data_IF_077608731845
#
_entry.id   IF_077608731845
#
_cell.length_a   1.000
_cell.length_b   1.000
_cell.length_c   1.000
_cell.angle_alpha   90.00
_cell.angle_beta   90.00
_cell.angle_gamma   90.00
#
_symmetry.space_group_name_H-M   'P 1'
#
loop_
_entity.id
_entity.type
_entity.pdbx_description
1 polymer ?
#
# COMPACT_ATOMS: atom_id res chain seq x y z
N UNK A 1 -1.85 13.37 80.31
CA UNK A 1 -3.70 12.73 81.18
C UNK A 1 -4.60 13.53 79.72
N UNK A 2 -5.49 12.94 79.48
CA UNK A 2 -6.15 11.41 79.78
C UNK A 2 -6.16 10.43 78.73
N UNK A 3 -6.16 9.42 79.16
CA UNK A 3 -7.26 8.46 77.86
C UNK A 3 -8.92 9.14 77.63
N UNK A 4 -8.73 8.95 75.97
CA UNK A 4 -10.11 7.75 75.83
C UNK A 4 -10.02 7.24 74.85
N UNK A 5 -10.59 6.00 75.52
CA UNK A 5 -10.60 4.65 74.65
C UNK A 5 -12.19 4.50 74.50
N UNK A 6 -12.52 3.84 73.62
CA UNK A 6 -14.08 3.05 73.21
C UNK A 6 -15.06 3.21 73.04
N UNK A 7 -15.97 2.94 71.82
CA UNK A 7 -16.04 1.90 71.04
C UNK A 7 -16.22 1.77 70.27
N UNK A 8 -15.70 0.76 69.44
CA UNK A 8 -16.64 -0.08 67.68
C UNK A 8 -18.08 -0.22 67.77
N UNK A 9 -18.89 0.33 66.87
CA UNK A 9 -20.06 -0.23 65.95
C UNK A 9 -19.54 -0.48 64.52
N UNK A 10 -19.24 -2.12 64.34
CA UNK A 10 -19.91 -3.08 63.19
C UNK A 10 -21.01 -4.01 63.61
N UNK A 11 -21.59 -3.26 62.13
CA UNK A 11 -22.79 -4.28 61.71
C UNK A 11 -23.35 -3.93 60.46
N UNK A 12 -23.36 -4.49 59.72
CA UNK A 12 -24.15 -3.94 58.30
C UNK A 12 -23.49 -3.83 56.33
N UNK A 13 -22.96 -4.98 56.18
CA UNK A 13 -22.79 -5.38 55.38
C UNK A 13 -23.97 -5.15 53.90
N UNK A 14 -23.68 -4.78 52.59
CA UNK A 14 -22.82 -5.54 51.83
C UNK A 14 -21.79 -4.66 50.62
N UNK A 15 -20.89 -5.14 50.36
CA UNK A 15 -19.71 -5.10 49.63
C UNK A 15 -20.22 -5.04 48.14
N UNK A 16 -20.70 -4.15 47.47
CA UNK A 16 -21.33 -4.08 45.90
C UNK A 16 -20.31 -2.94 45.44
N UNK A 17 -18.86 -3.71 44.79
CA UNK A 17 -18.39 -3.23 43.72
C UNK A 17 -18.01 -1.68 43.15
N UNK A 18 -16.99 -1.36 43.01
CA UNK A 18 -16.24 -0.03 42.93
C UNK A 18 -16.31 -0.06 41.27
N UNK A 19 -17.08 -0.06 40.27
CA UNK A 19 -17.29 -0.46 39.16
C UNK A 19 -17.94 0.93 38.67
N UNK A 20 -18.40 2.00 39.22
CA UNK A 20 -19.25 3.02 39.42
C UNK A 20 -19.16 4.45 39.07
N UNK A 21 -17.71 4.44 39.26
CA UNK A 21 -16.72 5.98 39.72
C UNK A 21 -15.77 6.32 38.81
N UNK A 22 -16.16 6.13 37.85
CA UNK A 22 -14.81 7.15 36.64
C UNK A 22 -15.92 7.17 35.25
N UNK A 23 -16.78 7.56 35.47
CA UNK A 23 -17.06 8.48 34.48
C UNK A 23 -17.60 10.25 34.55
N UNK A 24 -16.48 10.56 35.38
CA UNK A 24 -16.75 11.80 35.77
C UNK A 24 -15.34 12.56 35.91
N UNK A 25 -15.22 13.30 34.62
CA UNK A 25 -14.92 14.59 34.41
C UNK A 25 -14.24 15.11 33.09
N UNK A 26 -14.78 16.05 32.48
CA UNK A 26 -14.57 17.27 31.81
C UNK A 26 -15.43 18.34 32.23
N UNK A 27 -15.67 18.95 33.08
CA UNK A 27 -16.38 20.20 33.48
C UNK A 27 -15.01 21.37 33.20
N UNK A 28 -15.14 22.18 31.85
CA UNK A 28 -14.52 23.53 31.99
C UNK A 28 -15.04 24.18 31.04
N UNK A 29 -15.91 25.25 31.45
CA UNK A 29 -16.85 26.72 31.04
C UNK A 29 -16.58 27.64 31.83
N UNK A 30 -15.99 28.08 32.11
CA UNK A 30 -16.49 29.78 31.97
C UNK A 30 -15.72 30.89 31.20
N UNK A 31 -16.49 30.79 30.21
CA UNK A 31 -16.37 32.02 29.53
C UNK A 31 -17.43 32.49 28.41
N UNK A 32 -17.98 33.76 28.58
CA UNK A 32 -19.51 34.44 28.07
C UNK A 32 -19.24 34.53 26.63
N UNK A 33 -20.02 34.26 25.88
CA UNK A 33 -20.51 35.08 24.60
C UNK A 33 -22.00 34.54 24.26
N UNK A 34 -22.76 35.23 24.17
CA UNK A 34 -24.69 34.64 23.62
C UNK A 34 -24.49 34.33 22.17
N UNK A 35 -25.07 33.12 21.52
CA UNK A 35 -25.31 32.72 20.67
C UNK A 35 -26.22 31.52 20.68
N UNK A 36 -27.44 31.95 20.15
CA UNK A 36 -28.69 30.99 20.54
C UNK A 36 -28.07 29.13 20.89
N UNK A 37 -28.51 29.17 21.81
CA UNK A 37 -29.04 27.39 22.24
C UNK A 37 -29.40 27.01 21.26
N UNK A 38 -29.19 25.61 20.65
CA UNK A 38 -29.68 24.71 20.20
C UNK A 38 -30.00 23.61 21.07
N UNK A 39 -31.26 23.63 21.35
CA UNK A 39 -32.04 23.40 22.10
C UNK A 39 -31.94 21.50 22.39
N UNK A 40 -31.05 20.70 23.68
CA UNK A 40 -30.34 19.98 24.24
C UNK A 40 -31.38 18.90 23.67
N UNK A 41 -31.46 18.47 22.45
CA UNK A 41 -31.88 16.83 22.64
C UNK A 41 -31.46 15.98 23.13
N UNK A 42 -31.46 15.86 24.63
CA UNK A 42 -30.83 14.65 25.61
C UNK A 42 -31.48 13.68 24.70
N UNK A 43 -30.30 13.32 23.70
CA UNK A 43 -30.44 11.99 22.92
C UNK A 43 -31.29 10.55 24.47
N UNK A 44 -32.12 10.62 24.27
CA UNK A 44 -33.11 9.40 25.07
C UNK A 44 -32.10 8.42 24.31
N UNK A 45 -31.00 8.02 25.35
CA UNK A 45 -30.61 6.71 25.12
C UNK A 45 -31.12 5.64 24.98
N UNK A 46 -32.29 5.36 23.91
CA UNK A 46 -32.94 3.99 24.24
C UNK A 46 -31.84 2.74 24.32
N UNK A 47 -32.82 2.13 25.33
CA UNK A 47 -32.18 0.90 25.68
C UNK A 47 -31.78 -0.37 24.02
N UNK A 48 -30.83 0.14 23.19
CA UNK A 48 -30.67 -0.75 21.70
C UNK A 48 -30.48 -1.46 22.32
N UNK A 49 -30.02 -2.40 23.53
CA UNK A 49 -29.38 -3.70 23.76
C UNK A 49 -30.55 -4.78 23.65
N UNK A 50 -31.40 -4.31 23.08
CA UNK A 50 -32.44 -5.86 22.31
C UNK A 50 -33.15 -4.95 21.00
N UNK A 51 -32.44 -4.09 20.01
CA UNK A 51 -32.71 -4.13 18.65
C UNK A 51 -31.75 -4.60 17.54
N UNK A 52 -32.35 -5.63 17.08
CA UNK A 52 -31.84 -6.43 16.16
C UNK A 52 -31.32 -5.68 14.73
N UNK A 53 -29.81 -5.59 14.34
CA UNK A 53 -29.26 -4.84 13.16
C UNK A 53 -30.24 -4.70 11.84
N UNK A 54 -30.57 -4.02 10.61
CA UNK A 54 -30.85 -4.09 9.40
C UNK A 54 -30.29 -5.66 9.15
N UNK A 55 -31.73 -6.54 8.55
CA UNK A 55 -30.92 -7.72 7.81
C UNK A 55 -30.05 -7.75 6.63
N UNK A 56 -31.09 -6.19 5.99
CA UNK A 56 -29.87 -5.65 4.83
C UNK A 56 -28.18 -5.00 5.26
N UNK A 57 -28.29 -4.66 5.98
CA UNK A 57 -26.80 -4.42 7.06
C UNK A 57 -26.14 -5.43 7.63
N UNK A 58 -26.52 -6.38 7.78
CA UNK A 58 -26.16 -7.83 7.64
C UNK A 58 -25.79 -8.43 6.97
N UNK A 59 -26.47 -8.46 5.92
CA UNK A 59 -26.11 -9.24 4.56
C UNK A 59 -25.08 -8.22 4.08
N UNK A 60 -24.94 -7.11 3.45
CA UNK A 60 -24.25 -6.23 3.30
C UNK A 60 -22.53 -6.52 3.73
N UNK A 61 -22.41 -6.66 4.90
CA UNK A 61 -21.53 -6.96 6.08
C UNK A 61 -20.92 -8.15 5.64
N UNK A 62 -21.69 -9.31 5.76
CA UNK A 62 -21.14 -10.96 5.80
C UNK A 62 -20.98 -10.30 3.89
N UNK A 63 -21.03 -10.11 3.32
CA UNK A 63 -20.61 -9.59 1.67
C UNK A 63 -19.19 -9.42 1.46
N UNK A 64 -19.21 -8.28 2.73
CA UNK A 64 -17.80 -6.98 2.72
C UNK A 64 -17.01 -7.83 3.30
N UNK A 65 -17.36 -8.88 4.52
CA UNK A 65 -16.24 -9.89 5.13
C UNK A 65 -15.61 -10.91 4.09
N UNK A 66 -16.98 -11.49 3.28
CA UNK A 66 -16.30 -12.84 2.18
C UNK A 66 -15.13 -11.67 1.27
N UNK A 67 -15.48 -10.39 0.64
CA UNK A 67 -14.89 -10.29 -0.34
C UNK A 67 -13.60 -9.62 0.43
N UNK A 68 -13.25 -9.29 1.83
CA UNK A 68 -11.88 -9.48 2.35
C UNK A 68 -11.19 -10.37 2.14
N UNK A 69 -12.62 -11.60 2.63
CA UNK A 69 -11.30 -12.74 2.75
C UNK A 69 -10.75 -13.13 1.06
N UNK A 70 -11.33 -13.25 0.31
CA UNK A 70 -11.34 -13.52 -1.24
C UNK A 70 -10.34 -12.49 -1.64
N UNK A 71 -9.98 -10.95 -1.33
CA UNK A 71 -8.72 -10.38 -1.80
C UNK A 71 -7.53 -10.71 -0.71
N UNK A 72 -8.26 -10.81 0.22
CA UNK A 72 -6.45 -11.62 0.92
C UNK A 72 -6.26 -12.86 0.26
N UNK A 73 -6.67 -14.01 0.25
CA UNK A 73 -6.49 -15.12 -0.71
C UNK A 73 -5.79 -15.17 -2.10
N UNK A 74 -6.32 -14.13 -2.77
CA UNK A 74 -5.99 -12.98 -4.20
C UNK A 74 -4.46 -13.24 -3.88
N UNK A 75 -4.13 -12.22 -2.81
CA UNK A 75 -2.91 -11.66 -2.66
C UNK A 75 -2.30 -12.72 -2.43
N UNK A 76 -2.09 -13.65 -1.16
CA UNK A 76 -1.26 -14.57 -0.84
C UNK A 76 -1.16 -15.83 -1.36
N UNK A 77 -1.96 -16.13 -2.66
CA UNK A 77 -1.63 -16.49 -3.92
C UNK A 77 -0.97 -16.11 -4.93
N UNK A 78 -0.61 -14.82 -4.87
CA UNK A 78 -0.15 -13.81 -5.98
C UNK A 78 1.44 -13.78 -5.77
N UNK A 79 1.80 -14.01 -4.14
CA UNK A 79 2.73 -13.51 -3.26
C UNK A 79 3.55 -15.08 -2.85
N UNK A 80 3.01 -16.17 -3.13
CA UNK A 80 3.45 -17.68 -3.10
C UNK A 80 3.78 -18.23 -4.82
N UNK A 81 3.08 -17.26 -5.63
CA UNK A 81 3.62 -17.32 -7.02
C UNK A 81 4.88 -16.77 -7.42
N UNK A 82 4.79 -15.33 -6.49
CA UNK A 82 6.68 -15.28 -6.88
C UNK A 82 6.99 -15.54 -6.11
N UNK A 83 7.54 -15.87 -5.20
CA UNK A 83 8.63 -16.99 -4.38
C UNK A 83 8.41 -18.17 -4.91
N UNK A 84 7.55 -19.02 -5.73
CA UNK A 84 7.81 -20.33 -6.26
C UNK A 84 8.23 -19.74 -7.46
N UNK A 85 8.29 -18.91 -8.35
CA UNK A 85 9.02 -18.77 -9.30
C UNK A 85 10.15 -17.88 -9.33
N UNK A 86 10.76 -17.03 -8.23
CA UNK A 86 11.49 -16.82 -7.64
C UNK A 86 12.38 -17.06 -8.58
N UNK A 87 13.35 -18.51 -8.11
CA UNK A 87 14.45 -18.91 -8.19
C UNK A 87 14.47 -19.43 -9.86
N UNK A 88 13.48 -19.32 -10.61
CA UNK A 88 13.95 -19.21 -12.14
C UNK A 88 13.49 -18.02 -12.65
N UNK A 89 13.52 -17.40 -12.48
CA UNK A 89 13.31 -15.54 -13.33
C UNK A 89 14.66 -15.70 -13.28
N UNK A 90 15.01 -15.04 -14.70
CA UNK A 90 16.32 -14.69 -15.17
C UNK A 90 16.59 -13.49 -14.57
N UNK A 91 17.85 -12.89 -14.40
CA UNK A 91 18.18 -11.37 -14.09
C UNK A 91 18.54 -11.08 -15.54
N UNK A 92 18.23 -9.60 -15.81
CA UNK A 92 18.99 -8.70 -16.85
C UNK A 92 20.76 -8.74 -16.78
N UNK A 93 20.93 -9.01 -18.44
CA UNK A 93 22.59 -9.25 -18.36
C UNK A 93 22.96 -7.50 -18.02
N UNK A 94 24.25 -7.54 -17.58
CA UNK A 94 24.86 -6.61 -17.40
C UNK A 94 25.30 -5.32 -18.04
N UNK A 95 25.14 -5.76 -19.46
CA UNK A 95 25.18 -4.92 -20.46
C UNK A 95 23.91 -4.67 -21.15
N UNK A 96 22.63 -4.41 -20.49
CA UNK A 96 21.13 -4.19 -20.46
C UNK A 96 21.16 -3.43 -19.31
N UNK A 97 21.90 -2.84 -18.09
CA UNK A 97 21.29 -1.95 -17.19
C UNK A 97 21.86 -0.83 -17.84
N UNK A 98 21.19 0.31 -16.95
CA UNK A 98 21.44 1.59 -16.90
C UNK A 98 21.10 2.07 -15.14
N UNK A 99 20.18 3.10 -15.66
CA UNK A 99 20.41 3.90 -13.83
C UNK A 99 19.94 2.91 -12.80
N UNK A 100 21.10 2.91 -11.49
CA UNK A 100 20.52 1.98 -10.14
C UNK A 100 19.69 3.03 -9.26
N UNK A 101 19.03 2.65 -8.93
CA UNK A 101 17.98 2.72 -8.03
C UNK A 101 16.60 3.38 -8.58
N UNK A 102 16.18 2.42 -9.24
CA UNK A 102 15.05 2.25 -10.28
C UNK A 102 13.95 2.41 -9.41
N UNK A 103 14.36 1.83 -8.03
CA UNK A 103 12.85 1.70 -7.36
C UNK A 103 12.49 2.57 -6.82
N UNK A 104 13.33 3.86 -6.69
CA UNK A 104 12.84 4.93 -6.02
C UNK A 104 11.96 6.19 -6.61
N UNK A 105 11.33 5.53 -7.98
CA UNK A 105 10.41 6.29 -8.45
C UNK A 105 11.14 7.73 -9.33
N UNK A 106 12.20 7.57 -9.57
CA UNK A 106 12.80 9.17 -10.21
C UNK A 106 12.70 8.59 -11.59
N UNK A 107 13.12 7.97 -12.00
CA UNK A 107 12.99 7.39 -13.50
C UNK A 107 11.69 7.04 -14.13
N UNK A 108 11.37 7.41 -15.26
CA UNK A 108 10.36 7.06 -15.95
C UNK A 108 10.41 5.73 -16.89
N UNK A 109 11.80 5.65 -16.81
CA UNK A 109 12.55 4.49 -17.96
C UNK A 109 11.85 2.51 -17.34
N UNK A 110 12.06 2.15 -18.02
CA UNK A 110 11.21 0.51 -17.60
C UNK A 110 12.31 -0.26 -16.80
N UNK A 111 11.91 -0.39 -15.25
CA UNK A 111 12.94 -0.72 -14.86
C UNK A 111 12.58 -2.71 -14.38
N UNK A 112 14.18 -3.34 -14.13
CA UNK A 112 13.83 -4.96 -14.14
C UNK A 112 12.77 -5.00 -12.85
N UNK A 113 11.97 -5.99 -13.35
CA UNK A 113 10.71 -6.31 -12.10
C UNK A 113 10.96 -8.07 -12.22
N UNK A 114 10.21 -8.15 -11.32
CA UNK A 114 10.09 -9.58 -10.98
C UNK A 114 8.45 -10.05 -11.84
N UNK A 115 8.22 -11.44 -11.59
CA UNK A 115 7.59 -11.87 -12.18
C UNK A 115 5.93 -11.69 -12.16
N UNK A 116 5.83 -10.65 -10.90
CA UNK A 116 4.11 -10.19 -10.57
C UNK A 116 4.34 -8.65 -10.74
N UNK A 117 5.98 -8.46 -11.06
CA UNK A 117 6.04 -6.97 -11.39
C UNK A 117 6.35 -6.14 -10.95
N UNK A 118 7.12 -6.14 -9.40
CA UNK A 118 7.54 -5.61 -8.51
C UNK A 118 8.59 -5.34 -9.30
N UNK A 119 9.35 -3.95 -8.58
CA UNK A 119 11.03 -3.89 -8.47
C UNK A 119 11.78 -5.28 -8.03
N UNK A 120 12.51 -5.85 -8.91
CA UNK A 120 13.78 -6.88 -9.00
C UNK A 120 15.11 -6.15 -7.87
N UNK A 121 15.09 -6.11 -6.60
CA UNK A 121 16.06 -5.45 -6.03
C UNK A 121 17.54 -6.62 -5.92
N UNK A 122 18.59 -6.17 -6.50
CA UNK A 122 19.21 -7.76 -6.74
C UNK A 122 20.88 -7.20 -5.85
N UNK A 123 21.97 -8.07 -5.40
CA UNK A 123 22.65 -8.12 -4.95
C UNK A 123 23.60 -7.50 -5.93
N UNK A 124 24.53 -6.47 -5.50
CA UNK A 124 25.70 -5.94 -6.62
C UNK A 124 26.69 -6.03 -7.30
N UNK A 125 26.76 -7.30 -6.11
CA UNK A 125 28.56 -7.74 -5.65
C UNK A 125 29.19 -8.21 -6.72
N UNK A 126 28.42 -8.83 -7.75
CA UNK A 126 28.49 -9.70 -9.00
C UNK A 126 28.64 -8.55 -10.43
N UNK A 127 28.24 -7.77 -9.85
CA UNK A 127 28.27 -6.76 -11.17
C UNK A 127 29.49 -5.70 -11.55
N UNK A 128 30.25 -6.78 -12.04
CA UNK A 128 32.07 -6.33 -12.13
C UNK A 128 32.50 -5.05 -13.36
N UNK A 129 31.46 -5.34 -14.42
CA UNK A 129 31.99 -4.66 -15.60
C UNK A 129 31.84 -3.06 -15.53
N UNK A 130 30.55 -3.18 -14.80
CA UNK A 130 29.87 -1.42 -15.16
C UNK A 130 30.29 -0.94 -13.47
N UNK A 131 30.00 -1.47 -12.23
CA UNK A 131 29.97 -0.73 -11.06
C UNK A 131 31.34 -0.74 -10.20
N UNK A 132 31.64 0.70 -9.68
CA UNK A 132 33.09 0.47 -9.14
C UNK A 132 32.82 -0.25 -7.96
N UNK A 133 34.02 -0.86 -7.44
CA UNK A 133 33.69 -1.24 -5.60
C UNK A 133 33.88 -0.88 -5.00
N UNK A 134 33.84 0.42 -5.21
CA UNK A 134 33.23 1.51 -3.72
C UNK A 134 31.62 1.63 -3.89
N UNK A 135 31.27 1.92 -5.12
CA UNK A 135 29.51 1.88 -5.23
C UNK A 135 29.12 0.39 -5.10
N UNK A 136 29.55 -0.90 -5.27
CA UNK A 136 29.02 -1.84 -4.70
C UNK A 136 28.78 -2.16 -2.95
N UNK A 137 30.28 -1.51 -2.76
CA UNK A 137 29.96 -1.85 -1.30
C UNK A 137 29.01 -0.34 -0.24
N UNK A 138 28.87 0.48 -1.19
CA UNK A 138 28.12 0.94 -0.67
C UNK A 138 26.73 0.69 -0.97
N UNK A 139 26.29 0.28 -1.88
CA UNK A 139 24.56 -0.20 -2.82
C UNK A 139 24.94 -1.46 -2.87
N UNK A 140 24.93 -2.17 -1.56
CA UNK A 140 24.88 -3.61 -2.12
C UNK A 140 23.56 -4.37 -2.49
N UNK A 141 22.63 -3.56 -2.47
CA UNK A 141 21.55 -4.11 -3.36
C UNK A 141 20.43 -2.76 -4.06
N UNK A 142 20.00 -2.90 -4.80
CA UNK A 142 19.74 -2.23 -6.34
C UNK A 142 18.67 -2.61 -6.85
N UNK A 143 17.54 -1.94 -7.59
CA UNK A 143 17.16 -2.26 -9.20
C UNK A 143 17.60 -1.32 -9.78
N UNK A 144 17.88 -2.03 -11.13
CA UNK A 144 18.58 -1.26 -12.26
C UNK A 144 17.08 -0.84 -13.24
N UNK A 145 17.23 0.22 -13.86
CA UNK A 145 16.83 0.75 -14.98
C UNK A 145 17.42 -0.33 -16.51
N UNK A 146 16.61 -0.74 -16.86
CA UNK A 146 16.87 -1.71 -18.41
C UNK A 146 16.65 -0.74 -19.87
N UNK A 147 17.59 -1.31 -20.78
CA UNK A 147 17.67 -1.29 -22.09
C UNK A 147 16.51 -1.79 -22.67
N UNK A 148 15.55 -1.88 -23.35
CA UNK A 148 14.59 -2.40 -24.54
C UNK A 148 14.96 -3.21 -25.37
N UNK A 149 14.65 -3.62 -26.26
CA UNK A 149 15.09 -4.05 -27.57
C UNK A 149 14.81 -2.93 -28.16
N UNK A 150 13.27 -1.99 -28.30
CA UNK A 150 12.41 -1.13 -29.06
C UNK A 150 13.74 -0.15 -29.00
N UNK A 151 13.85 0.27 -27.80
CA UNK A 151 14.58 1.93 -27.38
C UNK A 151 16.11 1.58 -27.70
N UNK A 152 17.12 0.21 -28.44
CA UNK A 152 18.09 -0.18 -28.58
C UNK A 152 18.12 0.09 -30.55
N UNK A 153 16.82 -0.59 -30.86
CA UNK A 153 16.77 -0.38 -32.20
C UNK A 153 16.74 1.47 -32.68
N UNK A 154 16.49 2.16 -31.56
CA UNK A 154 16.11 3.36 -32.09
C UNK A 154 17.11 3.81 -31.87
N UNK A 155 18.59 3.70 -30.74
CA UNK A 155 19.56 4.28 -30.68
C UNK A 155 20.46 3.87 -32.29
N UNK A 156 20.20 2.19 -32.57
CA UNK A 156 20.81 1.94 -34.01
C UNK A 156 20.50 3.04 -35.32
N UNK A 157 19.32 3.01 -35.22
CA UNK A 157 18.67 3.62 -35.96
C UNK A 157 19.27 4.75 -36.29
N UNK A 158 19.59 6.11 -35.16
CA UNK A 158 19.95 7.07 -34.95
C UNK A 158 21.87 6.86 -35.30
N UNK A 159 22.27 5.46 -34.86
CA UNK A 159 23.73 5.91 -35.23
C UNK A 159 23.94 5.50 -36.28
N UNK A 160 23.22 4.40 -37.54
CA UNK A 160 23.38 4.18 -38.69
C UNK A 160 22.99 5.42 -39.70
N UNK A 161 22.02 6.27 -39.35
CA UNK A 161 22.03 7.64 -39.93
C UNK A 161 22.89 8.40 -39.72
N UNK A 162 23.87 8.57 -38.57
CA UNK A 162 25.32 9.72 -38.27
C UNK A 162 26.12 9.64 -39.01
N UNK A 163 26.53 10.27 -39.62
CA UNK A 163 28.17 10.27 -40.54
C UNK A 163 28.88 11.03 -39.55
N UNK A 164 30.07 9.83 -38.82
CA UNK A 164 30.99 10.45 -38.46
C UNK A 164 31.96 11.19 -38.63
N UNK A 165 32.20 12.25 -37.83
CA UNK A 165 33.10 13.90 -38.23
C UNK A 165 34.05 13.70 -37.67
N UNK A 166 35.04 14.24 -38.17
CA UNK A 166 36.59 15.06 -37.61
C UNK A 166 36.90 15.94 -38.28
N UNK A 167 37.91 17.17 -37.85
CA UNK A 167 38.11 17.93 -38.18
C UNK A 167 39.60 17.59 -38.70
N UNK A 168 40.67 16.97 -38.40
CA UNK A 168 41.55 15.99 -38.96
C UNK A 168 41.60 14.34 -39.46
N UNK A 169 42.37 14.00 -40.14
CA UNK A 169 42.06 12.59 -40.39
C UNK A 169 42.52 11.68 -39.23
N UNK A 170 43.11 11.98 -38.07
CA UNK A 170 43.26 10.93 -36.83
C UNK A 170 42.23 11.30 -36.34
N UNK A 171 41.44 12.26 -36.07
CA UNK A 171 40.17 12.46 -35.20
C UNK A 171 39.12 11.89 -36.02
N UNK A 172 38.18 11.85 -37.09
CA UNK A 172 37.69 11.34 -38.63
C UNK A 172 37.69 9.57 -38.22
N UNK A 173 39.17 9.11 -38.02
CA UNK A 173 39.32 7.55 -37.78
C UNK A 173 38.83 7.29 -36.86
N UNK A 174 39.37 7.90 -35.23
CA UNK A 174 38.81 7.85 -34.38
C UNK A 174 37.02 7.88 -33.71
N UNK A 175 36.75 8.83 -34.58
CA UNK A 175 35.66 8.49 -34.65
C UNK A 175 34.51 7.70 -35.16
N UNK A 176 35.05 6.65 -36.53
CA UNK A 176 34.66 6.22 -36.99
C UNK A 176 34.82 4.77 -36.10
N UNK A 177 35.54 4.57 -35.71
CA UNK A 177 36.11 3.59 -34.69
C UNK A 177 35.27 3.40 -33.46
N UNK A 178 34.65 4.68 -32.93
CA UNK A 178 33.60 5.05 -32.01
C UNK A 178 32.59 4.73 -32.64
N UNK A 179 32.18 5.08 -33.74
CA UNK A 179 30.95 4.82 -34.73
C UNK A 179 30.56 2.92 -34.26
N UNK A 180 31.75 2.82 -35.09
CA UNK A 180 31.26 1.59 -35.75
C UNK A 180 31.13 0.37 -34.28
N UNK A 181 32.41 0.61 -33.08
CA UNK A 181 31.93 0.05 -31.87
C UNK A 181 30.35 0.77 -30.99
N UNK A 182 29.59 1.59 -31.35
CA UNK A 182 28.60 1.86 -30.70
C UNK A 182 27.65 1.27 -31.81
N UNK A 183 27.72 0.89 -32.84
CA UNK A 183 26.78 0.04 -33.61
C UNK A 183 27.14 -1.43 -33.33
N UNK A 184 27.72 -1.90 -32.80
CA UNK A 184 28.44 -3.50 -32.24
C UNK A 184 27.75 -3.70 -31.48
N UNK A 185 27.62 -2.69 -30.01
CA UNK A 185 27.27 -2.38 -29.17
C UNK A 185 25.62 -2.20 -28.70
N UNK A 186 25.01 -1.75 -30.03
CA UNK A 186 23.61 -1.62 -29.83
C UNK A 186 23.31 -2.73 -30.78
N UNK A 187 23.71 -3.61 -31.47
CA UNK A 187 23.35 -4.47 -31.96
C UNK A 187 23.51 -5.77 -30.89
N UNK A 188 24.44 -6.45 -29.96
CA UNK A 188 24.73 -6.76 -29.20
C UNK A 188 23.36 -6.98 -28.05
N UNK A 189 23.16 -5.70 -28.01
CA UNK A 189 22.13 -5.31 -26.86
C UNK A 189 21.15 -5.44 -26.98
N UNK A 190 20.17 -5.36 -28.65
CA UNK A 190 19.28 -5.81 -29.29
C UNK A 190 19.13 -6.97 -28.81
N UNK A 191 20.00 -7.78 -29.35
CA UNK A 191 20.13 -9.45 -28.98
C UNK A 191 19.79 -10.07 -27.81
N UNK A 192 20.60 -9.59 -27.00
CA UNK A 192 20.33 -9.47 -25.23
C UNK A 192 19.00 -9.24 -25.09
N UNK A 193 18.14 -8.08 -25.29
CA UNK A 193 17.19 -7.32 -24.77
C UNK A 193 15.83 -8.46 -25.09
N UNK A 194 16.18 -8.73 -26.58
CA UNK A 194 15.23 -9.67 -27.74
C UNK A 194 15.46 -11.42 -26.51
N UNK A 195 16.21 -11.72 -26.28
CA UNK A 195 16.47 -13.10 -25.61
C UNK A 195 15.78 -12.80 -23.58
N UNK A 196 15.95 -12.11 -22.94
CA UNK A 196 15.56 -11.32 -21.78
C UNK A 196 13.83 -11.23 -21.96
N UNK A 197 13.64 -10.57 -22.70
CA UNK A 197 11.90 -10.09 -22.60
C UNK A 197 11.36 -11.13 -23.05
N UNK A 198 11.97 -12.10 -24.18
CA UNK A 198 11.32 -13.26 -24.84
C UNK A 198 11.39 -14.15 -23.47
N UNK A 199 12.30 -14.93 -22.66
CA UNK A 199 12.52 -15.17 -21.87
C UNK A 199 11.38 -14.62 -20.21
N UNK A 200 11.53 -13.86 -20.38
CA UNK A 200 10.44 -13.32 -19.07
C UNK A 200 8.92 -13.32 -19.20
N UNK A 201 8.70 -13.16 -20.78
CA UNK A 201 7.55 -13.26 -21.36
C UNK A 201 7.20 -14.64 -21.25
N UNK A 202 7.65 -15.92 -21.86
CA UNK A 202 7.70 -16.72 -21.19
C UNK A 202 7.51 -17.56 -19.77
N UNK A 203 8.15 -16.92 -19.17
CA UNK A 203 7.56 -17.39 -17.97
C UNK A 203 6.59 -16.70 -16.92
N UNK A 204 6.47 -15.75 -17.56
CA UNK A 204 4.82 -15.17 -17.16
C UNK A 204 3.81 -15.99 -17.43
N UNK A 205 3.52 -16.12 -18.67
CA UNK A 205 2.54 -16.79 -19.50
C UNK A 205 2.64 -18.25 -19.01
N UNK A 206 3.69 -18.76 -18.53
CA UNK A 206 3.55 -20.21 -17.97
C UNK A 206 3.14 -20.33 -16.73
N UNK A 207 3.45 -19.41 -15.99
CA UNK A 207 2.82 -18.99 -14.50
C UNK A 207 1.59 -18.87 -14.56
N UNK A 208 1.30 -18.28 -15.04
CA UNK A 208 -0.01 -17.52 -14.65
C UNK A 208 0.09 -16.46 -14.18
N UNK A 209 1.05 -15.53 -14.31
CA UNK A 209 1.48 -14.63 -13.43
C UNK A 209 0.23 -13.13 -13.47
N UNK A 210 0.23 -13.45 -14.74
CA UNK A 210 -0.90 -11.72 -15.63
C UNK A 210 -2.52 -12.14 -14.76
N UNK A 211 -2.87 -13.99 -14.89
CA UNK A 211 -4.41 -14.50 -14.87
C UNK A 211 -4.13 -14.12 -12.99
N UNK A 212 -3.21 -14.33 -12.04
CA UNK A 212 -2.85 -14.46 -10.59
C UNK A 212 -3.21 -12.74 -10.46
N UNK A 213 -2.48 -11.86 -11.08
CA UNK A 213 -2.37 -10.61 -10.91
C UNK A 213 -3.58 -9.66 -11.33
N UNK A 214 -4.78 -10.29 -12.33
CA UNK A 214 -6.31 -9.79 -12.61
C UNK A 214 -6.93 -9.83 -11.66
N UNK A 215 -6.82 -11.32 -10.90
CA UNK A 215 -7.50 -11.87 -10.14
C UNK A 215 -7.55 -11.09 -8.92
N UNK A 216 -6.01 -10.70 -8.73
CA UNK A 216 -6.16 -9.63 -7.18
C UNK A 216 -7.12 -8.32 -7.57
N UNK A 217 -6.69 -8.13 -8.77
CA UNK A 217 -7.72 -6.86 -9.01
C UNK A 217 -9.32 -6.53 -9.23
N UNK A 218 -9.21 -7.62 -9.76
CA UNK A 218 -10.84 -8.20 -9.33
C UNK A 218 -11.45 -8.12 -8.13
N UNK A 219 -11.20 -9.13 -7.15
CA UNK A 219 -10.97 -9.03 -5.86
C UNK A 219 -10.55 -7.47 -4.81
N UNK A 220 -10.13 -6.71 -5.94
CA UNK A 220 -10.16 -5.20 -5.10
C UNK A 220 -11.32 -4.59 -5.54
N UNK A 221 -11.52 -4.84 -7.05
CA UNK A 221 -12.93 -4.23 -7.26
C UNK A 221 -14.29 -4.85 -6.53
N UNK A 222 -14.46 -5.81 -6.15
CA UNK A 222 -15.68 -6.71 -5.26
C UNK A 222 -15.22 -5.88 -3.96
N UNK A 223 -14.37 -5.87 -3.29
CA UNK A 223 -14.30 -5.49 -2.20
C UNK A 223 -14.77 -4.01 -1.89
N UNK A 224 -13.88 -3.44 -2.70
CA UNK A 224 -14.35 -1.83 -3.12
C UNK A 224 -16.44 -1.61 -2.89
N UNK A 225 -16.61 -2.79 -4.43
CA UNK A 225 -18.13 -2.71 -4.31
C UNK A 225 -18.68 -3.23 -3.32
N UNK A 226 -18.48 -3.94 -2.30
CA UNK A 226 -19.13 -4.58 -1.42
C UNK A 226 -18.84 -3.28 -0.06
N UNK A 227 -17.72 -2.93 -0.09
CA UNK A 227 -17.70 -1.44 1.33
C UNK A 227 -18.61 -0.43 0.50
N UNK A 228 -18.92 -0.26 -0.36
CA UNK A 228 -19.48 0.80 -1.00
C UNK A 228 -21.17 0.25 -0.90
N UNK A 229 -21.45 -0.82 -0.88
CA UNK A 229 -23.04 -1.73 -0.78
C UNK A 229 -23.18 -1.50 0.94
N UNK A 230 -22.38 -1.87 1.88
CA UNK A 230 -22.34 -1.64 3.84
C UNK A 230 -22.47 0.07 3.83
N UNK A 231 -22.10 1.20 3.09
CA UNK A 231 -22.23 2.27 3.52
C UNK A 231 -23.33 3.01 2.99
N UNK A 232 -24.32 2.25 2.08
CA UNK A 232 -25.37 2.80 1.48
C UNK A 232 -26.38 1.87 2.65
N UNK A 233 -26.73 1.20 3.58
CA UNK A 233 -27.37 0.86 4.14
C UNK A 233 -27.87 1.88 5.66
N UNK A 234 -28.61 1.54 6.33
CA UNK A 234 -29.09 2.29 7.41
C UNK A 234 -28.56 1.58 8.59
N UNK A 235 -27.89 2.04 9.44
CA UNK A 235 -27.19 1.37 10.50
C UNK A 235 -28.64 1.58 11.84
N UNK A 236 -29.21 0.60 12.22
CA UNK A 236 -30.18 1.31 13.59
C UNK A 236 -29.53 0.84 14.92
N UNK A 237 -28.12 0.28 14.85
CA UNK A 237 -27.78 -0.09 16.19
C UNK A 237 -26.02 0.54 16.28
N UNK A 238 -25.36 0.79 17.47
CA UNK A 238 -23.89 1.23 17.13
C UNK A 238 -23.16 0.06 17.11
N UNK A 239 -23.59 -1.61 16.55
CA UNK A 239 -22.71 -2.29 16.12
C UNK A 239 -22.84 -1.84 14.50
N UNK A 240 -24.12 -2.17 13.84
CA UNK A 240 -23.84 -1.28 12.40
C UNK A 240 -23.56 -0.05 12.03
N UNK A 241 -23.05 0.59 13.04
CA UNK A 241 -21.90 2.16 12.93
C UNK A 241 -20.93 1.35 12.87
N UNK A 242 -20.62 0.69 13.65
CA UNK A 242 -19.04 -0.25 13.55
C UNK A 242 -18.75 -0.62 12.35
N UNK A 243 -19.58 -1.50 11.48
CA UNK A 243 -19.57 -2.37 10.50
C UNK A 243 -19.37 -1.15 9.32
N UNK A 244 -20.20 -0.22 9.25
CA UNK A 244 -19.83 0.61 8.00
C UNK A 244 -18.83 1.67 8.33
N UNK A 245 -18.30 2.14 9.33
CA UNK A 245 -16.91 2.29 10.03
C UNK A 245 -16.20 1.85 9.41
N UNK A 246 -15.72 0.36 9.24
CA UNK A 246 -14.74 -0.53 9.28
C UNK A 246 -14.83 -0.81 7.52
N UNK A 247 -16.25 -0.34 6.65
CA UNK A 247 -16.61 -0.58 5.29
C UNK A 247 -15.46 0.62 4.64
N UNK A 248 -15.92 1.33 5.47
CA UNK A 248 -15.51 3.12 4.98
C UNK A 248 -14.01 2.85 5.13
N UNK A 249 -13.52 2.29 6.00
CA UNK A 249 -11.86 2.55 6.16
C UNK A 249 -11.03 1.59 4.95
N UNK A 250 -11.85 0.83 4.21
CA UNK A 250 -11.52 0.32 2.73
C UNK A 250 -11.52 1.28 1.62
N UNK A 251 -12.79 1.37 1.46
CA UNK A 251 -13.44 2.46 0.53
C UNK A 251 -12.83 3.60 0.30
N UNK A 252 -12.45 4.39 1.55
CA UNK A 252 -11.99 6.00 1.93
C UNK A 252 -10.99 6.08 2.14
N UNK A 253 -9.85 4.80 2.68
CA UNK A 253 -8.65 4.73 3.57
C UNK A 253 -7.74 5.52 3.25
N UNK A 254 -7.31 5.82 1.63
CA UNK A 254 -6.20 6.69 1.54
C UNK A 254 -6.95 8.25 1.71
N UNK A 255 -7.80 8.74 1.31
CA UNK A 255 -8.22 10.06 1.78
C UNK A 255 -8.43 10.27 3.50
N UNK A 256 -9.20 9.61 3.98
CA UNK A 256 -8.73 9.51 5.78
C UNK A 256 -7.50 9.37 5.83
N UNK A 257 -6.76 8.60 5.78
CA UNK A 257 -5.37 9.24 6.08
C UNK A 257 -4.63 10.56 5.16
N UNK A 258 -4.86 11.01 4.13
CA UNK A 258 -4.42 12.25 3.78
C UNK A 258 -4.88 13.55 4.69
N UNK A 259 -6.24 13.39 4.79
CA UNK A 259 -6.77 14.56 5.52
C UNK A 259 -7.25 14.32 6.95
N UNK A 260 -6.44 13.09 7.63
CA UNK A 260 -6.32 13.14 8.91
C UNK A 260 -6.04 14.21 9.48
N UNK A 261 -4.34 14.81 9.46
CA UNK A 261 -4.42 15.92 10.21
C UNK A 261 -4.53 17.17 9.93
N UNK A 262 -5.99 17.25 8.90
CA UNK A 262 -6.55 18.44 8.11
C UNK A 262 -7.43 19.14 9.06
N UNK A 263 -7.26 20.60 9.75
CA UNK A 263 -8.34 21.50 10.36
C UNK A 263 -9.44 21.25 9.49
N UNK A 264 -9.59 20.56 8.30
CA UNK A 264 -10.99 21.03 7.05
C UNK A 264 -12.24 20.08 7.60
N UNK A 265 -13.60 20.09 7.36
CA UNK A 265 -14.44 19.33 7.24
C UNK A 265 -14.20 18.03 7.15
N UNK A 266 -13.56 17.57 6.11
CA UNK A 266 -12.75 16.15 5.58
C UNK A 266 -11.82 15.53 7.03
N UNK A 267 -11.07 16.43 7.62
CA UNK A 267 -10.19 15.64 8.11
C UNK A 267 -11.19 15.43 9.94
N UNK A 268 -12.07 16.38 10.17
CA UNK A 268 -13.15 15.95 11.21
C UNK A 268 -14.15 14.98 11.15
N UNK A 269 -14.79 14.93 9.58
CA UNK A 269 -14.93 13.36 9.34
C UNK A 269 -14.37 12.15 9.15
N UNK A 270 -13.01 12.26 8.72
CA UNK A 270 -12.01 11.45 9.06
C UNK A 270 -11.31 10.63 10.65
N UNK A 271 -11.22 11.92 11.09
CA UNK A 271 -11.29 11.42 12.47
C UNK A 271 -12.66 10.66 13.01
N UNK A 272 -13.73 11.13 12.87
CA UNK A 272 -15.06 10.57 13.46
C UNK A 272 -15.17 9.10 12.79
N UNK A 273 -15.26 8.82 11.84
CA UNK A 273 -15.22 7.63 11.54
C UNK A 273 -13.96 6.72 11.94
N UNK A 274 -12.57 6.93 12.33
CA UNK A 274 -11.58 6.58 12.79
C UNK A 274 -12.26 6.04 14.56
N UNK A 275 -12.61 7.12 14.69
CA UNK A 275 -13.29 7.08 16.53
C UNK A 275 -14.48 5.91 16.44
N UNK A 276 -14.89 6.23 15.35
CA UNK A 276 -16.37 5.08 15.29
C UNK A 276 -15.88 3.19 15.22
N UNK A 277 -14.91 2.93 14.16
CA UNK A 277 -13.93 2.31 14.27
C UNK A 277 -13.60 1.77 15.41
N UNK A 278 -12.56 2.48 16.21
CA UNK A 278 -11.75 2.54 17.46
C UNK A 278 -12.97 1.54 18.47
N UNK A 279 -14.02 2.43 18.26
CA UNK A 279 -14.68 2.05 19.51
C UNK A 279 -15.53 0.83 19.48
N UNK A 280 -15.78 0.56 17.92
CA UNK A 280 -16.46 -0.56 17.52
C UNK A 280 -15.73 -2.10 17.39
N UNK A 281 -14.22 -2.05 17.30
CA UNK A 281 -13.03 -2.64 17.58
C UNK A 281 -12.87 -3.06 18.85
N UNK A 282 -13.11 -2.16 19.70
CA UNK A 282 -13.03 -2.87 21.36
C UNK A 282 -14.37 -2.87 21.86
N UNK A 283 -15.13 -3.21 21.56
CA UNK A 283 -16.90 -3.36 21.81
C UNK A 283 -16.95 -5.07 21.47
N UNK A 284 -16.29 -5.79 20.03
CA UNK A 284 -16.03 -7.12 19.91
C UNK A 284 -15.55 -7.89 20.39
N UNK A 285 -14.09 -7.20 21.67
CA UNK A 285 -13.56 -8.62 22.22
C UNK A 285 -14.15 -8.69 23.79
#
# INVERSE_FOLDING_TARGET
MPNETIPAAAEGLPNAKRRTLLFGLAAASTAAAVAVAPSSVRAQLYDTSGLEESAELNSAYNAFCDACAEFKDAQDRLEWLADEWRHQWPLAPEELLLGANAQDGRYTMPAERDIIGRYLVRDTSDLTKRLAPKFRRENRKTCFVLRTADEERGHLKKWTQSKPKGRTAKALERNRAYWLKAIQECELRIQLAEQYEAETARLRRVSGADAARQSVKDADALLRKAADDVSRCEAWTLVGLGMKAEALTVAAGDLLKLTWSDATPLGQLSRFVASVADVAGRASI
#
